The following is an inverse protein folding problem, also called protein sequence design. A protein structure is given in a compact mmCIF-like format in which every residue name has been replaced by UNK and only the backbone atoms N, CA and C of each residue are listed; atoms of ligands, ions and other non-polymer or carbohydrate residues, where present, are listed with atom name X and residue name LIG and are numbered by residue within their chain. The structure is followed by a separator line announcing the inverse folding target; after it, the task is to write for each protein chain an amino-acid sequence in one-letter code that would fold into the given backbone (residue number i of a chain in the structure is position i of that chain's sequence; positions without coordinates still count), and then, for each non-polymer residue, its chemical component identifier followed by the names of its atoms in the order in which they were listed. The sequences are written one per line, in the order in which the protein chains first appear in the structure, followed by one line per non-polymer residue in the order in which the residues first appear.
data_IF_551478224462
#
_entry.id   IF_551478224462
#
_cell.length_a   1.000
_cell.length_b   1.000
_cell.length_c   1.000
_cell.angle_alpha   90.00
_cell.angle_beta   90.00
_cell.angle_gamma   90.00
#
_symmetry.space_group_name_H-M   'P 1'
#
loop_
_entity.id
_entity.type
_entity.pdbx_description
1 polymer ?
#
# COMPACT_ATOMS: atom_id res chain seq x y z
N UNK A 1 -9.45 -3.50 -7.05
CA UNK A 1 -10.13 -4.39 -7.79
C UNK A 1 -10.16 -4.02 -9.06
N UNK A 2 -9.82 -4.68 -10.13
CA UNK A 2 -10.71 -4.16 -11.75
C UNK A 2 -11.95 -4.43 -12.14
N UNK A 3 -12.66 -3.59 -12.54
CA UNK A 3 -14.24 -3.70 -12.65
C UNK A 3 -14.55 -2.84 -13.83
N UNK A 4 -15.64 -3.15 -14.50
CA UNK A 4 -16.35 -1.51 -15.61
C UNK A 4 -17.03 -0.85 -14.77
N UNK A 5 -17.87 -1.31 -14.14
CA UNK A 5 -19.16 -0.71 -13.14
C UNK A 5 -18.58 -1.02 -11.37
N UNK A 6 -18.55 -0.15 -10.56
CA UNK A 6 -18.20 -0.02 -9.37
C UNK A 6 -19.13 -1.27 -8.30
N UNK A 7 -19.07 -1.44 -7.70
CA UNK A 7 -19.66 -2.36 -6.63
C UNK A 7 -18.85 -2.49 -5.31
N UNK A 8 -20.12 -2.32 -4.21
CA UNK A 8 -19.64 -2.91 -2.72
C UNK A 8 -20.84 -3.38 -2.42
N UNK A 9 -20.72 -3.88 -1.24
CA UNK A 9 -21.83 -4.08 -0.17
C UNK A 9 -23.41 -3.34 -0.22
N UNK A 10 -24.37 -3.31 -1.18
CA UNK A 10 -24.59 -4.86 -0.89
C UNK A 10 -24.37 -6.04 -2.10
N UNK A 11 -24.11 -5.52 -3.23
CA UNK A 11 -23.90 -6.28 -4.14
C UNK A 11 -22.78 -7.47 -3.91
N UNK A 12 -21.85 -6.77 -2.95
CA UNK A 12 -20.58 -7.86 -2.55
C UNK A 12 -20.83 -7.90 -1.10
N UNK A 13 -21.28 -9.43 -0.90
CA UNK A 13 -21.05 -10.34 0.18
C UNK A 13 -20.08 -9.10 1.60
N UNK A 14 -18.98 -9.89 1.26
CA UNK A 14 -17.77 -9.70 1.55
C UNK A 14 -17.56 -8.26 1.96
N UNK A 15 -18.00 -7.10 1.09
CA UNK A 15 -17.66 -5.56 1.68
C UNK A 15 -16.42 -5.57 0.67
N UNK A 16 -16.27 -6.08 -0.22
CA UNK A 16 -14.92 -5.68 -1.57
C UNK A 16 -15.03 -4.37 -1.63
N UNK A 17 -14.36 -3.70 -2.33
CA UNK A 17 -14.19 -2.16 -2.68
C UNK A 17 -14.07 -2.85 -4.78
N UNK A 18 -14.77 -2.79 -5.30
CA UNK A 18 -15.35 -2.98 -6.64
C UNK A 18 -14.87 -1.83 -7.73
N UNK A 19 -13.64 -1.37 -7.96
CA UNK A 19 -13.70 -0.51 -8.41
C UNK A 19 -13.61 -0.50 -9.82
N UNK A 20 -14.30 0.42 -10.71
CA UNK A 20 -14.52 0.52 -12.34
C UNK A 20 -13.04 1.22 -12.73
N UNK A 21 -13.05 0.87 -13.87
CA UNK A 21 -11.63 0.57 -14.99
C UNK A 21 -12.13 1.37 -15.98
N UNK A 22 -11.99 2.49 -16.66
CA UNK A 22 -12.30 2.87 -18.34
C UNK A 22 -11.03 3.48 -18.83
N UNK A 23 -11.04 2.75 -19.97
CA UNK A 23 -9.98 2.71 -20.86
C UNK A 23 -10.53 3.43 -22.04
N UNK A 24 -9.45 3.30 -23.42
CA UNK A 24 -10.43 3.03 -25.05
C UNK A 24 -10.67 2.11 -25.50
N UNK A 25 -10.67 1.08 -24.84
CA UNK A 25 -11.10 -0.50 -25.00
C UNK A 25 -12.06 -0.42 -25.40
N UNK A 26 -12.82 -0.89 -26.18
CA UNK A 26 -14.68 -1.38 -26.58
C UNK A 26 -15.06 -2.19 -25.37
N UNK A 27 -16.39 -2.14 -25.02
CA UNK A 27 -16.90 -2.80 -24.24
C UNK A 27 -18.08 -3.62 -24.58
N UNK A 28 -17.99 -5.17 -23.92
CA UNK A 28 -19.46 -5.72 -24.69
C UNK A 28 -19.70 -6.13 -23.57
N UNK A 29 -21.40 -6.43 -23.57
CA UNK A 29 -22.34 -6.51 -22.50
C UNK A 29 -22.99 -8.36 -22.69
N UNK A 30 -23.06 -8.93 -21.41
CA UNK A 30 -23.29 -9.90 -21.05
C UNK A 30 -24.90 -10.25 -22.27
N UNK A 31 -25.06 -11.73 -22.93
CA UNK A 31 -26.36 -11.47 -23.73
C UNK A 31 -26.94 -12.63 -22.64
N UNK A 32 -26.76 -13.17 -21.76
CA UNK A 32 -27.70 -14.25 -21.15
C UNK A 32 -27.35 -13.47 -19.60
N UNK A 33 -28.08 -14.41 -18.74
CA UNK A 33 -28.36 -14.07 -17.04
C UNK A 33 -26.67 -14.87 -16.88
N UNK A 34 -25.83 -13.84 -16.35
CA UNK A 34 -24.74 -14.00 -15.41
C UNK A 34 -24.54 -14.40 -13.99
N UNK A 35 -23.98 -15.54 -13.40
CA UNK A 35 -23.99 -15.70 -12.42
C UNK A 35 -21.98 -15.80 -11.81
N UNK A 36 -21.99 -15.69 -10.59
CA UNK A 36 -20.92 -16.37 -10.20
C UNK A 36 -20.54 -17.23 -9.12
N UNK A 37 -21.54 -17.96 -9.29
CA UNK A 37 -21.80 -19.45 -8.37
C UNK A 37 -20.11 -20.07 -8.38
N UNK A 38 -19.87 -20.12 -9.86
CA UNK A 38 -19.00 -21.27 -9.88
C UNK A 38 -17.33 -20.28 -9.94
N UNK A 39 -16.95 -19.34 -9.48
CA UNK A 39 -16.21 -18.48 -8.84
C UNK A 39 -15.66 -18.70 -7.02
N UNK A 40 -14.72 -19.50 -6.85
CA UNK A 40 -14.46 -19.62 -5.69
C UNK A 40 -15.28 -18.45 -4.38
N UNK A 41 -14.75 -17.44 -4.72
CA UNK A 41 -14.25 -16.10 -3.60
C UNK A 41 -15.77 -15.53 -4.06
N UNK A 42 -16.70 -16.15 -5.11
CA UNK A 42 -18.24 -15.32 -5.04
C UNK A 42 -17.87 -14.08 -5.58
N UNK A 43 -17.47 -13.50 -6.47
CA UNK A 43 -17.21 -12.20 -7.09
C UNK A 43 -18.51 -11.49 -7.49
N UNK A 44 -18.83 -10.03 -6.92
CA UNK A 44 -20.10 -9.54 -7.64
C UNK A 44 -20.66 -9.84 -8.53
N UNK A 45 -21.88 -10.41 -9.12
CA UNK A 45 -22.52 -10.87 -10.30
C UNK A 45 -22.38 -9.59 -11.10
N UNK A 46 -22.58 -8.54 -10.75
CA UNK A 46 -22.50 -7.20 -11.55
C UNK A 46 -21.65 -6.86 -12.30
N UNK A 47 -19.80 -7.92 -11.78
CA UNK A 47 -18.93 -7.85 -12.85
C UNK A 47 -19.01 -8.53 -13.81
N UNK A 48 -19.88 -9.23 -14.22
CA UNK A 48 -19.88 -10.12 -15.20
C UNK A 48 -21.25 -9.53 -16.52
N UNK A 49 -21.93 -8.72 -16.26
CA UNK A 49 -22.46 -7.50 -16.90
C UNK A 49 -21.76 -7.02 -18.46
N UNK A 50 -20.57 -6.85 -17.90
CA UNK A 50 -19.91 -6.44 -18.80
C UNK A 50 -18.24 -6.71 -19.22
N UNK A 51 -17.96 -6.71 -20.06
CA UNK A 51 -16.39 -6.94 -19.68
C UNK A 51 -15.70 -6.16 -21.07
N UNK A 52 -14.33 -6.06 -21.25
CA UNK A 52 -13.65 -5.35 -21.51
C UNK A 52 -13.14 -5.99 -23.04
N UNK A 53 -13.09 -5.52 -24.44
CA UNK A 53 -12.66 -6.48 -25.40
C UNK A 53 -11.83 -5.62 -26.12
N UNK A 54 -11.60 -6.22 -27.62
CA UNK A 54 -10.78 -5.49 -28.37
C UNK A 54 -11.52 -5.99 -30.33
N UNK A 55 -11.37 -5.76 -31.22
CA UNK A 55 -11.76 -6.12 -32.37
C UNK A 55 -11.11 -7.58 -32.90
N UNK A 56 -11.82 -8.33 -33.86
CA UNK A 56 -11.60 -9.72 -34.22
C UNK A 56 -10.50 -9.88 -34.29
N UNK A 57 -9.21 -10.67 -33.82
CA UNK A 57 -7.74 -10.96 -34.33
C UNK A 57 -7.25 -9.66 -33.71
N UNK A 58 -7.24 -8.87 -32.53
CA UNK A 58 -6.49 -8.10 -32.01
C UNK A 58 -5.92 -8.59 -30.97
N UNK A 59 -4.75 -8.25 -30.35
CA UNK A 59 -4.71 -8.50 -28.58
C UNK A 59 -5.39 -6.69 -28.22
N UNK A 60 -5.88 -7.62 -27.10
CA UNK A 60 -6.22 -6.44 -25.98
C UNK A 60 -5.28 -6.04 -25.43
N UNK A 61 -4.81 -4.78 -24.95
CA UNK A 61 -3.96 -4.83 -24.22
C UNK A 61 -4.83 -3.31 -23.07
N UNK A 62 -4.53 -3.87 -21.35
CA UNK A 62 -4.73 -3.11 -20.48
C UNK A 62 -3.86 -2.59 -19.77
N UNK A 63 -4.01 -1.38 -19.36
CA UNK A 63 -2.90 -0.69 -18.37
C UNK A 63 -3.81 -1.01 -17.13
N UNK A 64 -3.23 -1.98 -16.30
CA UNK A 64 -4.15 -1.96 -15.18
C UNK A 64 -3.16 -2.82 -13.73
N UNK A 65 -2.72 -2.62 -12.57
CA UNK A 65 -3.51 -1.35 -11.99
C UNK A 65 -3.03 0.23 -12.58
N UNK A 66 -4.12 1.11 -12.62
CA UNK A 66 -3.21 2.92 -13.13
C UNK A 66 -2.34 3.11 -12.49
N UNK A 67 -1.98 2.58 -10.77
CA UNK A 67 -1.27 3.14 -10.03
C UNK A 67 0.29 2.21 -10.69
N UNK A 68 1.63 3.24 -10.54
CA UNK A 68 2.70 2.10 -10.33
C UNK A 68 2.99 1.17 -8.85
N UNK A 69 3.10 -0.02 -8.80
CA UNK A 69 3.40 -0.87 -7.96
C UNK A 69 4.49 -0.79 -7.69
N UNK A 70 4.97 -0.73 -6.25
CA UNK A 70 6.13 -1.50 -5.80
C UNK A 70 6.46 -2.94 -5.81
N UNK A 71 7.66 -2.71 -6.14
CA UNK A 71 8.59 -4.08 -6.37
C UNK A 71 8.67 -5.38 -4.82
N UNK A 72 7.73 -6.19 -5.80
CA UNK A 72 7.67 -7.23 -4.67
C UNK A 72 6.62 -8.35 -5.81
N UNK A 73 6.07 -9.37 -4.93
CA UNK A 73 5.22 -10.51 -5.41
C UNK A 73 3.94 -10.14 -4.78
N UNK A 74 2.62 -10.39 -5.89
CA UNK A 74 1.75 -10.21 -5.94
C UNK A 74 0.61 -11.57 -5.71
N UNK A 75 -0.21 -11.41 -5.40
CA UNK A 75 -1.65 -12.37 -5.67
C UNK A 75 -2.13 -11.91 -7.10
N UNK A 76 -2.58 -12.72 -8.36
CA UNK A 76 -3.20 -12.09 -9.22
C UNK A 76 -4.74 -13.28 -9.45
N UNK A 77 -5.56 -12.58 -9.66
CA UNK A 77 -6.62 -13.66 -10.25
C UNK A 77 -7.74 -12.79 -11.48
N UNK A 78 -8.08 -13.55 -12.39
CA UNK A 78 -8.63 -12.30 -13.77
C UNK A 78 -9.81 -13.10 -13.97
N UNK A 79 -10.54 -13.04 -14.28
CA UNK A 79 -11.79 -13.34 -14.28
C UNK A 79 -12.82 -13.21 -15.45
N UNK A 80 -13.61 -14.14 -16.14
CA UNK A 80 -13.40 -14.36 -17.52
C UNK A 80 -14.87 -15.15 -17.49
N UNK A 81 -15.89 -14.44 -18.63
CA UNK A 81 -17.59 -14.66 -18.28
C UNK A 81 -18.01 -14.28 -19.91
N UNK A 82 -18.15 -15.63 -20.79
CA UNK A 82 -18.61 -15.15 -22.10
C UNK A 82 -19.89 -15.85 -22.45
N UNK A 83 -20.97 -14.51 -21.76
CA UNK A 83 -22.45 -15.64 -22.02
C UNK A 83 -23.36 -15.53 -23.43
N UNK A 84 -21.94 -15.43 -24.47
CA UNK A 84 -23.07 -15.60 -25.76
C UNK A 84 -23.34 -17.35 -25.76
N UNK A 85 -24.44 -17.56 -26.67
CA UNK A 85 -24.80 -18.67 -27.14
C UNK A 85 -23.64 -19.48 -27.43
N UNK A 86 -23.28 -21.02 -27.03
CA UNK A 86 -22.00 -21.65 -27.79
C UNK A 86 -22.38 -21.76 -29.04
N UNK A 87 -21.41 -21.38 -30.33
CA UNK A 87 -21.30 -21.68 -31.37
C UNK A 87 -20.00 -21.82 -31.59
N UNK A 88 -19.42 -22.00 -33.26
CA UNK A 88 -18.27 -22.52 -33.19
C UNK A 88 -17.70 -21.16 -33.61
N UNK A 89 -18.30 -20.20 -34.05
CA UNK A 89 -18.53 -18.71 -34.00
C UNK A 89 -18.21 -17.70 -32.61
N UNK A 90 -18.25 -17.72 -31.88
CA UNK A 90 -18.46 -17.42 -30.34
C UNK A 90 -17.35 -17.68 -29.05
N UNK A 91 -16.49 -18.87 -29.36
CA UNK A 91 -15.55 -19.09 -28.69
C UNK A 91 -14.62 -17.88 -28.84
N UNK A 92 -14.25 -18.16 -27.19
CA UNK A 92 -12.89 -16.70 -27.14
C UNK A 92 -11.67 -17.91 -26.35
N UNK A 93 -10.91 -17.88 -27.47
CA UNK A 93 -9.68 -18.84 -27.45
C UNK A 93 -8.27 -17.94 -27.50
N UNK A 94 -7.51 -17.81 -25.62
CA UNK A 94 -6.39 -16.44 -26.31
C UNK A 94 -5.38 -17.12 -25.39
N UNK A 95 -4.63 -16.73 -25.40
CA UNK A 95 -3.05 -16.54 -23.99
C UNK A 95 -3.54 -15.13 -23.42
N UNK A 96 -2.68 -15.16 -21.99
CA UNK A 96 -2.77 -14.39 -21.17
C UNK A 96 -1.40 -13.80 -20.72
N UNK A 97 -1.21 -12.58 -21.04
CA UNK A 97 0.43 -12.13 -20.59
C UNK A 97 0.29 -11.05 -19.73
N UNK A 98 1.03 -11.18 -18.72
CA UNK A 98 1.40 -9.82 -17.92
C UNK A 98 2.94 -9.63 -17.96
N UNK A 99 2.71 -8.19 -18.51
CA UNK A 99 4.04 -7.77 -18.98
C UNK A 99 5.14 -8.54 -19.63
N UNK A 100 4.28 -8.92 -20.80
CA UNK A 100 5.07 -9.52 -21.57
C UNK A 100 5.28 -10.90 -21.39
N UNK A 101 5.15 -11.60 -19.99
CA UNK A 101 5.19 -13.10 -19.95
C UNK A 101 4.13 -13.52 -19.71
N UNK A 102 4.44 -14.50 -20.35
CA UNK A 102 3.48 -15.76 -20.29
C UNK A 102 2.14 -16.20 -18.91
N UNK A 103 1.22 -15.69 -18.63
CA UNK A 103 0.41 -15.98 -17.60
C UNK A 103 -0.34 -17.35 -17.63
N UNK A 104 -1.18 -17.73 -18.80
CA UNK A 104 -1.90 -18.25 -18.79
C UNK A 104 -2.04 -18.50 -20.28
N UNK A 105 -1.98 -19.59 -20.68
CA UNK A 105 -2.10 -20.56 -21.87
C UNK A 105 -3.34 -20.96 -23.20
N UNK A 106 -3.78 -21.11 -23.62
CA UNK A 106 -4.83 -21.20 -24.42
C UNK A 106 -6.29 -21.54 -23.36
N UNK A 107 -6.51 -19.88 -22.92
CA UNK A 107 -8.03 -19.90 -21.83
C UNK A 107 -8.73 -20.11 -22.86
N UNK A 108 -9.56 -20.85 -22.54
CA UNK A 108 -10.94 -20.78 -23.04
C UNK A 108 -12.12 -20.54 -22.33
N UNK A 109 -12.61 -19.70 -22.95
CA UNK A 109 -13.87 -18.44 -22.16
C UNK A 109 -15.13 -19.50 -21.97
N UNK A 110 -15.74 -19.80 -20.78
CA UNK A 110 -16.72 -20.58 -20.47
C UNK A 110 -18.27 -19.74 -20.64
N UNK A 111 -19.99 -19.83 -20.70
CA UNK A 111 -20.70 -19.70 -19.83
C UNK A 111 -20.75 -19.58 -18.06
N UNK A 112 -19.88 -20.61 -17.91
CA UNK A 112 -20.22 -20.71 -16.40
C UNK A 112 -19.12 -19.61 -15.85
N UNK A 113 -18.14 -19.14 -16.61
CA UNK A 113 -17.06 -18.45 -16.08
C UNK A 113 -16.03 -19.27 -16.09
N UNK A 114 -14.61 -19.00 -15.88
CA UNK A 114 -13.07 -19.35 -15.48
C UNK A 114 -12.25 -17.84 -14.90
N UNK A 115 -11.59 -18.09 -13.85
CA UNK A 115 -10.69 -17.69 -13.06
C UNK A 115 -9.26 -18.07 -13.37
N UNK A 116 -8.32 -17.74 -14.28
CA UNK A 116 -6.77 -17.68 -14.18
C UNK A 116 -6.34 -16.81 -12.87
N UNK A 117 -5.36 -17.34 -12.26
CA UNK A 117 -5.01 -16.94 -10.95
C UNK A 117 -3.20 -17.24 -10.49
N UNK A 118 -2.31 -16.43 -10.55
CA UNK A 118 -1.16 -16.60 -9.53
C UNK A 118 -0.84 -16.61 -8.40
N UNK A 119 -0.67 -17.28 -7.51
CA UNK A 119 -0.72 -17.02 -6.22
C UNK A 119 0.60 -16.06 -5.90
N UNK A 120 1.36 -16.06 -6.31
CA UNK A 120 2.78 -15.04 -6.29
C UNK A 120 3.79 -14.85 -8.03
N UNK A 121 3.14 -13.84 -8.33
CA UNK A 121 3.60 -13.43 -9.18
C UNK A 121 4.29 -11.77 -8.86
N UNK A 122 5.85 -11.76 -9.72
CA UNK A 122 6.46 -10.65 -9.66
C UNK A 122 5.84 -9.38 -10.53
N UNK A 123 5.61 -8.27 -9.66
CA UNK A 123 5.05 -7.22 -9.80
C UNK A 123 6.57 -5.98 -9.59
N UNK A 124 6.51 -4.82 -10.45
CA UNK A 124 7.35 -3.59 -10.39
C UNK A 124 6.27 -2.62 -11.27
N UNK A 125 6.37 -1.42 -10.94
CA UNK A 125 6.15 -0.28 -11.68
C UNK A 125 4.91 -0.44 -12.24
N UNK A 126 4.66 -0.15 -13.57
CA UNK A 126 3.17 0.43 -14.33
C UNK A 126 3.09 -1.25 -14.91
N UNK A 127 2.02 -2.15 -14.43
CA UNK A 127 1.44 -3.36 -15.45
C UNK A 127 0.80 -3.50 -16.42
N UNK A 128 1.15 -3.83 -17.54
CA UNK A 128 0.16 -4.29 -18.93
C UNK A 128 -0.02 -5.90 -18.78
N UNK A 129 -1.51 -5.98 -18.92
CA UNK A 129 -1.75 -7.37 -19.36
C UNK A 129 -2.50 -7.13 -20.88
N UNK A 130 -1.92 -8.36 -21.45
CA UNK A 130 -2.03 -8.30 -22.92
C UNK A 130 -3.04 -9.92 -22.88
N UNK A 131 -4.19 -9.74 -23.41
CA UNK A 131 -4.70 -10.45 -24.31
C UNK A 131 -4.62 -11.42 -25.75
N UNK A 132 -3.91 -12.30 -26.12
CA UNK A 132 -3.83 -12.61 -27.40
C UNK A 132 -4.34 -14.10 -27.60
N UNK A 133 -5.73 -13.47 -28.72
CA UNK A 133 -6.40 -14.54 -29.26
C UNK A 133 -5.59 -15.76 -30.06
N UNK A 134 -6.12 -16.75 -30.10
CA UNK A 134 -5.50 -17.85 -30.80
C UNK A 134 -5.56 -17.57 -32.17
N UNK A 135 -4.53 -18.37 -33.10
CA UNK A 135 -4.61 -18.37 -34.83
C UNK A 135 -6.24 -18.84 -35.38
N UNK A 136 -7.11 -17.72 -35.94
CA UNK A 136 -7.88 -18.51 -36.71
C UNK A 136 -9.41 -17.99 -35.67
N UNK A 137 -9.21 -17.99 -34.26
CA UNK A 137 -10.19 -17.26 -34.23
C UNK A 137 -11.65 -16.12 -33.83
N UNK A 138 -12.67 -16.36 -34.15
CA UNK A 138 -13.64 -15.44 -35.07
C UNK A 138 -14.22 -14.41 -34.10
N UNK A 139 -13.82 -14.25 -32.53
CA UNK A 139 -13.97 -13.20 -31.59
C UNK A 139 -12.96 -12.88 -30.93
N UNK A 140 -12.92 -11.56 -30.35
CA UNK A 140 -11.55 -10.93 -30.03
C UNK A 140 -12.09 -11.63 -28.57
N UNK A 141 -10.54 -11.50 -27.66
CA UNK A 141 -10.20 -11.75 -26.06
C UNK A 141 -11.50 -11.08 -25.48
N UNK A 142 -11.84 -11.13 -24.11
CA UNK A 142 -12.82 -10.71 -22.69
C UNK A 142 -11.94 -10.59 -21.70
N UNK A 143 -11.85 -9.69 -20.86
CA UNK A 143 -11.63 -9.56 -19.24
C UNK A 143 -12.96 -8.67 -18.65
N UNK A 144 -13.70 -9.61 -17.70
CA UNK A 144 -14.66 -8.99 -17.10
C UNK A 144 -13.98 -8.47 -15.48
N UNK A 145 -13.33 -9.10 -15.09
CA UNK A 145 -12.51 -8.43 -13.60
C UNK A 145 -11.38 -8.99 -13.77
N UNK A 146 -10.71 -8.12 -12.36
CA UNK A 146 -9.15 -8.48 -11.61
C UNK A 146 -9.43 -8.71 -10.17
N UNK A 147 -8.49 -9.40 -9.93
CA UNK A 147 -8.11 -8.76 -8.72
C UNK A 147 -6.50 -9.10 -8.16
N UNK A 148 -6.06 -8.14 -7.40
CA UNK A 148 -4.34 -7.86 -7.29
C UNK A 148 -4.10 -7.57 -5.65
N UNK A 149 -3.38 -8.32 -5.06
CA UNK A 149 -2.98 -8.07 -3.71
C UNK A 149 -1.58 -7.94 -3.68
N UNK A 150 -1.09 -6.92 -2.78
CA UNK A 150 0.14 -7.17 -2.75
C UNK A 150 0.42 -8.31 -1.35
N UNK A 151 1.41 -8.86 -1.65
CA UNK A 151 1.80 -9.90 -0.50
C UNK A 151 3.09 -9.96 0.18
N UNK A 152 2.69 -9.60 1.63
CA UNK A 152 3.63 -9.04 2.64
C UNK A 152 4.22 -9.71 3.16
N UNK A 153 5.10 -9.86 3.00
CA UNK A 153 5.82 -11.31 3.88
C UNK A 153 5.81 -10.69 4.93
N UNK A 154 4.80 -11.75 6.01
CA UNK A 154 4.45 -11.52 7.48
C UNK A 154 6.10 -12.01 8.34
N UNK A 155 7.15 -12.23 7.83
CA UNK A 155 7.98 -12.96 8.49
C UNK A 155 8.15 -11.91 9.11
N UNK A 156 8.50 -12.07 10.29
CA UNK A 156 9.19 -11.25 11.46
C UNK A 156 8.30 -10.21 12.55
N UNK A 157 8.59 -9.89 13.37
CA UNK A 157 7.96 -8.58 14.23
C UNK A 157 9.05 -8.02 14.80
N UNK A 158 8.34 -6.47 15.05
CA UNK A 158 9.14 -5.58 16.02
C UNK A 158 9.56 -6.17 17.12
N UNK A 159 10.90 -5.62 17.35
CA UNK A 159 11.20 -6.14 18.97
C UNK A 159 10.05 -5.48 20.17
N UNK A 160 9.47 -6.21 20.82
CA UNK A 160 8.90 -5.88 21.68
C UNK A 160 8.83 -4.35 22.62
N UNK A 161 10.12 -4.54 23.17
CA UNK A 161 10.70 -2.60 23.61
C UNK A 161 10.87 -1.76 22.33
N UNK A 162 10.87 -1.92 21.64
CA UNK A 162 10.61 -0.77 20.32
C UNK A 162 8.81 -0.51 20.04
N UNK A 163 8.62 -1.91 20.42
CA UNK A 163 6.81 -1.32 20.37
C UNK A 163 6.40 -0.35 20.88
N UNK A 164 6.66 -0.83 22.58
CA UNK A 164 5.92 0.01 23.66
C UNK A 164 6.78 1.03 23.79
N UNK A 165 7.89 1.69 23.04
CA UNK A 165 8.58 2.97 22.98
C UNK A 165 7.94 3.75 21.90
N UNK A 166 7.38 2.43 20.96
CA UNK A 166 6.88 3.84 19.62
C UNK A 166 5.13 3.97 20.12
N UNK A 167 4.60 2.76 20.63
CA UNK A 167 3.07 2.79 20.96
C UNK A 167 3.12 4.37 22.08
N UNK A 168 3.68 4.40 22.78
CA UNK A 168 3.99 5.77 23.66
C UNK A 168 4.46 6.71 23.31
N UNK A 169 5.42 6.63 22.52
CA UNK A 169 5.48 8.03 21.25
C UNK A 169 4.33 8.64 20.93
N UNK A 170 3.86 7.96 19.86
CA UNK A 170 2.49 7.52 19.37
C UNK A 170 1.31 8.25 20.14
N UNK A 171 1.60 7.70 21.15
CA UNK A 171 0.50 8.58 22.29
C UNK A 171 0.83 9.93 22.51
N UNK A 172 1.72 10.12 22.65
CA UNK A 172 2.70 11.13 23.36
C UNK A 172 2.27 12.40 22.26
N UNK A 173 2.52 12.41 21.12
CA UNK A 173 1.95 13.71 20.42
C UNK A 173 0.79 13.36 20.17
N UNK A 174 0.53 14.87 19.93
CA UNK A 174 -0.29 15.67 19.04
C UNK A 174 -0.52 15.41 17.02
N UNK A 175 -1.83 14.81 16.90
CA UNK A 175 -2.04 14.49 15.45
C UNK A 175 -0.86 13.81 14.84
N UNK A 176 -0.21 12.56 15.37
CA UNK A 176 0.73 11.85 14.41
C UNK A 176 0.02 11.41 12.85
N UNK A 177 1.29 10.86 12.58
CA UNK A 177 0.81 10.41 10.89
C UNK A 177 -0.37 9.52 10.84
N UNK A 178 -1.28 9.30 9.95
CA UNK A 178 -2.29 8.58 10.32
C UNK A 178 -1.49 7.16 10.28
N UNK A 179 -0.71 6.84 9.96
CA UNK A 179 0.00 5.18 9.54
C UNK A 179 0.73 4.80 10.58
N UNK A 180 1.03 5.81 11.69
CA UNK A 180 1.30 5.29 13.38
C UNK A 180 0.42 4.25 13.90
N UNK A 181 -0.31 3.73 13.46
CA UNK A 181 -0.88 2.31 14.11
C UNK A 181 -0.46 0.83 13.60
N UNK A 182 -0.67 -0.13 14.67
CA UNK A 182 0.19 -1.68 14.24
C UNK A 182 1.36 -1.62 14.52
N UNK A 183 2.01 -2.23 13.76
CA UNK A 183 3.44 -2.45 13.99
C UNK A 183 4.25 -1.76 13.22
N UNK A 184 5.72 -0.78 14.15
CA UNK A 184 6.01 -0.14 13.59
C UNK A 184 7.10 0.12 12.29
N UNK A 185 7.17 -1.22 12.86
CA UNK A 185 8.64 -1.61 11.29
C UNK A 185 7.95 -2.53 9.79
N UNK A 186 6.70 -3.28 10.43
CA UNK A 186 6.45 -3.90 9.74
C UNK A 186 5.10 -3.84 8.98
N UNK A 187 4.41 -4.41 7.94
CA UNK A 187 5.58 -5.22 7.13
C UNK A 187 7.14 -4.65 5.69
N UNK A 188 7.70 -5.42 6.14
CA UNK A 188 8.61 -4.72 5.45
C UNK A 188 8.68 -3.71 4.08
N UNK A 189 8.94 -2.68 4.60
CA UNK A 189 8.70 -1.39 3.06
C UNK A 189 7.64 -0.65 3.48
N UNK A 190 7.36 -0.90 4.66
CA UNK A 190 5.80 -0.56 5.15
C UNK A 190 5.85 0.37 6.50
N UNK A 191 6.81 0.70 7.28
CA UNK A 191 7.37 0.83 8.42
C UNK A 191 6.34 2.48 8.95
N UNK A 192 6.15 2.47 9.54
CA UNK A 192 5.46 3.38 9.86
C UNK A 192 6.20 4.95 9.32
N UNK A 193 5.64 6.09 8.88
CA UNK A 193 6.14 7.07 8.18
C UNK A 193 6.65 7.76 9.36
N UNK A 194 8.28 8.53 8.83
CA UNK A 194 9.88 8.88 9.34
C UNK A 194 10.41 7.33 10.63
N UNK A 195 10.23 6.33 10.51
CA UNK A 195 10.66 5.44 10.78
C UNK A 195 11.52 4.22 10.00
N UNK A 196 12.78 4.11 10.24
CA UNK A 196 13.72 3.14 9.57
C UNK A 196 14.25 2.22 10.55
N UNK A 197 13.73 1.03 9.83
CA UNK A 197 13.87 -0.43 11.27
C UNK A 197 15.17 -1.15 10.26
N UNK A 198 16.03 -1.72 11.29
CA UNK A 198 16.70 -3.19 11.00
C UNK A 198 16.34 -4.27 10.22
N UNK A 199 16.34 -4.79 9.34
CA UNK A 199 15.91 -5.92 8.60
C UNK A 199 16.43 -7.15 9.29
N UNK A 200 15.21 -7.85 9.99
CA UNK A 200 15.25 -9.43 10.96
C UNK A 200 13.84 -9.86 11.34
N UNK A 201 14.13 -11.43 11.09
CA UNK A 201 12.98 -11.13 12.04
C UNK A 201 12.30 -10.78 13.21
N UNK A 202 13.11 -10.27 13.77
CA UNK A 202 13.10 -9.19 15.28
C UNK A 202 13.44 -7.76 15.00
N UNK A 203 12.74 -7.03 13.91
CA UNK A 203 13.29 -5.34 13.98
C UNK A 203 13.70 -4.66 14.49
N UNK A 204 14.25 -3.78 14.76
CA UNK A 204 14.75 -2.62 15.40
C UNK A 204 14.76 -1.45 15.01
N UNK A 205 14.52 -0.44 15.65
CA UNK A 205 14.01 1.10 14.97
C UNK A 205 15.52 1.40 15.40
N UNK A 206 16.13 1.91 13.96
CA UNK A 206 17.30 2.28 13.53
C UNK A 206 17.09 4.15 13.49
N UNK A 207 15.92 4.68 13.04
CA UNK A 207 16.24 6.00 12.85
C UNK A 207 14.60 6.45 12.54
N UNK A 208 13.93 7.75 13.71
CA UNK A 208 13.31 8.52 13.55
C UNK A 208 13.37 9.69 12.97
N UNK A 209 12.68 9.79 12.34
CA UNK A 209 12.69 10.97 11.61
C UNK A 209 11.00 12.11 11.32
N UNK A 210 11.33 13.19 12.75
CA UNK A 210 10.16 13.75 13.06
C UNK A 210 9.92 15.11 12.42
N UNK A 211 11.29 15.50 11.14
CA UNK A 211 10.75 16.41 10.84
C UNK A 211 9.94 16.46 9.95
N UNK A 212 9.54 18.26 9.72
CA UNK A 212 8.49 18.44 8.87
C UNK A 212 6.86 18.11 8.94
N UNK A 213 7.23 17.02 9.84
CA UNK A 213 5.91 16.38 10.42
C UNK A 213 4.93 17.46 10.75
N UNK A 214 4.81 18.48 11.86
CA UNK A 214 4.11 19.42 12.23
C UNK A 214 3.99 19.04 13.92
N UNK A 215 4.33 18.63 14.51
CA UNK A 215 4.28 17.25 15.41
C UNK A 215 4.61 18.39 16.35
N UNK A 216 3.32 18.28 17.62
CA UNK A 216 3.69 18.69 18.89
C UNK A 216 3.15 17.98 19.79
N UNK A 217 4.20 17.99 21.10
CA UNK A 217 3.84 16.56 21.90
C UNK A 217 4.77 17.02 23.50
N UNK A 218 5.03 15.50 24.11
CA UNK A 218 6.22 15.28 24.73
C UNK A 218 6.85 14.18 24.52
N UNK A 219 8.06 13.93 24.70
CA UNK A 219 9.24 12.91 24.09
C UNK A 219 8.91 11.67 25.44
N UNK A 220 8.53 10.93 24.85
CA UNK A 220 7.99 9.93 26.63
C UNK A 220 9.76 9.60 27.21
N UNK A 221 10.12 9.30 28.02
CA UNK A 221 11.23 8.64 28.97
C UNK A 221 11.24 7.37 27.99
N UNK A 222 10.29 6.63 27.54
CA UNK A 222 10.27 5.16 27.16
C UNK A 222 11.07 5.02 25.59
N UNK A 223 11.56 6.16 25.17
CA UNK A 223 12.60 6.18 23.96
C UNK A 223 13.62 5.96 24.03
N UNK A 224 14.43 5.77 25.97
CA UNK A 224 15.19 5.45 26.15
C UNK A 224 15.77 3.81 25.74
N UNK A 225 14.37 3.24 25.73
CA UNK A 225 14.12 1.79 25.67
C UNK A 225 14.31 1.31 24.10
N UNK A 226 14.89 1.93 23.10
CA UNK A 226 15.20 2.58 21.31
C UNK A 226 16.67 2.10 21.56
N UNK A 227 17.21 0.87 22.39
CA UNK A 227 18.53 0.96 21.98
C UNK A 227 19.19 0.46 20.97
N UNK A 228 18.50 0.17 19.55
CA UNK A 228 19.21 0.31 18.22
C UNK A 228 18.84 1.50 17.85
N UNK A 229 18.46 2.72 18.24
CA UNK A 229 18.23 3.94 17.44
C UNK A 229 19.42 4.26 17.53
N UNK A 230 20.11 4.86 16.42
CA UNK A 230 21.13 5.67 15.67
C UNK A 230 20.95 6.55 15.54
N UNK A 231 19.67 7.05 15.08
CA UNK A 231 19.49 8.48 14.34
C UNK A 231 18.28 9.23 15.01
N UNK A 232 18.13 10.31 15.52
CA UNK A 232 16.95 10.78 16.17
C UNK A 232 17.01 12.05 15.04
N UNK A 233 16.14 12.45 14.30
CA UNK A 233 16.14 13.84 13.26
C UNK A 233 15.00 14.67 13.41
N UNK A 234 14.63 15.96 13.92
CA UNK A 234 13.67 17.05 14.72
C UNK A 234 14.18 18.50 13.78
N UNK A 235 12.82 19.45 14.06
CA UNK A 235 13.30 20.84 13.57
C UNK A 235 12.72 21.61 14.60
N UNK A 236 13.44 22.33 15.17
CA UNK A 236 13.01 23.18 16.28
C UNK A 236 12.31 24.56 15.42
N UNK A 237 11.09 24.93 16.18
CA UNK A 237 10.93 25.04 17.62
C UNK A 237 10.01 23.83 17.92
N UNK A 238 10.50 22.81 18.45
CA UNK A 238 9.73 21.75 19.15
C UNK A 238 8.89 21.97 20.56
N UNK A 239 8.14 22.47 20.12
CA UNK A 239 6.51 22.63 21.66
C UNK A 239 6.91 21.50 22.40
N UNK A 240 7.95 20.50 22.66
CA UNK A 240 7.88 19.49 23.23
C UNK A 240 8.75 20.09 24.51
N UNK A 241 7.88 19.75 26.22
CA UNK A 241 8.52 19.55 26.95
C UNK A 241 9.28 18.62 27.48
N UNK A 242 10.42 18.43 27.53
CA UNK A 242 11.68 17.93 27.98
C UNK A 242 11.12 17.36 29.70
N UNK A 243 11.36 16.08 29.73
CA UNK A 243 11.71 15.79 31.40
C UNK A 243 12.63 16.27 31.94
N UNK A 244 13.09 16.67 32.85
CA UNK A 244 14.43 17.20 33.00
C UNK A 244 15.98 16.35 32.85
N UNK A 245 15.13 14.75 33.08
CA UNK A 245 16.02 14.15 33.18
C UNK A 245 16.67 13.21 31.60
N UNK A 246 16.31 13.87 30.22
CA UNK A 246 16.72 13.83 29.14
C UNK A 246 18.05 13.82 28.40
N UNK A 247 18.44 14.83 29.56
CA UNK A 247 20.01 15.53 29.31
C UNK A 247 21.35 14.95 29.17
N UNK A 248 21.12 13.46 29.80
CA UNK A 248 21.68 12.62 30.51
C UNK A 248 22.56 11.30 30.23
N UNK A 249 21.46 10.90 29.52
CA UNK A 249 21.28 9.31 28.83
C UNK A 249 21.55 9.44 27.20
N UNK A 250 22.81 9.88 26.91
CA UNK A 250 23.73 9.60 25.78
C UNK A 250 23.38 8.33 25.43
N UNK A 251 22.36 7.91 24.88
CA UNK A 251 22.31 6.08 24.50
C UNK A 251 24.06 5.68 23.57
N UNK A 252 24.61 5.08 24.05
CA UNK A 252 25.91 4.60 23.39
C UNK A 252 26.37 4.85 22.08
N UNK A 253 25.74 5.01 21.10
CA UNK A 253 25.78 5.33 19.45
C UNK A 253 25.09 6.05 18.56
N UNK A 254 24.51 7.49 19.52
CA UNK A 254 23.18 7.99 19.10
C UNK A 254 23.57 9.12 18.36
N UNK A 255 23.74 9.75 17.17
CA UNK A 255 24.18 10.95 16.66
C UNK A 255 22.46 11.56 16.40
N UNK A 256 22.94 12.51 17.73
CA UNK A 256 21.74 13.33 17.77
C UNK A 256 21.85 14.35 16.87
N UNK A 257 20.98 15.13 15.72
CA UNK A 257 21.42 16.62 15.28
C UNK A 257 20.37 17.25 16.37
N UNK A 258 20.33 18.08 16.66
CA UNK A 258 20.20 18.97 17.27
C UNK A 258 19.03 19.07 18.32
N UNK A 259 19.20 19.05 19.61
CA UNK A 259 18.16 18.78 20.77
C UNK A 259 18.74 20.07 21.87
N UNK A 260 18.31 21.28 22.53
CA UNK A 260 18.06 22.03 23.25
C UNK A 260 19.42 22.91 23.31
N UNK A 261 19.43 24.22 22.79
CA UNK A 261 20.06 24.94 23.51
C UNK A 261 18.82 25.97 24.04
N UNK A 262 19.01 25.67 25.19
CA UNK A 262 18.70 26.95 26.31
C UNK A 262 18.46 26.86 27.42
N UNK A 263 19.05 26.66 28.68
CA UNK A 263 18.88 26.59 29.88
C UNK A 263 20.21 26.81 31.11
N UNK A 264 21.09 27.78 30.77
CA UNK A 264 22.21 27.59 31.78
C UNK A 264 23.13 29.41 31.37
N UNK A 265 22.11 30.62 31.95
CA UNK A 265 22.59 31.79 32.10
C UNK A 265 22.14 32.10 33.68
N UNK A 266 22.54 31.83 34.64
CA UNK A 266 22.37 32.31 35.94
C UNK A 266 23.41 32.96 36.69
N UNK A 267 23.51 34.19 36.36
CA UNK A 267 24.63 35.46 36.94
C UNK A 267 26.46 35.22 36.95
N UNK A 268 26.29 36.40 36.25
CA UNK A 268 27.77 37.11 37.25
C UNK A 268 27.82 38.79 36.16
N UNK A 269 27.85 39.89 37.39
CA UNK A 269 27.61 40.93 36.91
C UNK A 269 28.21 41.73 36.50
N UNK A 270 28.25 42.55 35.90
CA UNK A 270 29.40 43.90 35.79
C UNK A 270 28.04 44.99 35.60
N UNK A 271 28.40 45.91 36.35
CA UNK A 271 28.16 47.31 37.21
C UNK A 271 28.20 48.89 35.90
N UNK A 272 27.34 49.54 36.79
CA UNK A 272 27.26 51.03 36.03
C UNK A 272 26.37 51.14 35.24
N UNK A 273 25.85 52.43 35.25
CA UNK A 273 25.52 53.31 36.42
C UNK A 273 24.21 54.21 36.20
N UNK A 274 23.44 54.95 36.33
CA UNK A 274 22.34 56.27 36.71
C UNK A 274 22.18 56.97 35.63
N UNK A 275 21.12 57.45 35.88
CA UNK A 275 20.00 58.12 35.96
C UNK A 275 18.54 58.71 35.23
N UNK A 276 17.68 58.84 36.62
CA UNK A 276 16.36 59.55 36.45
C UNK A 276 15.86 60.32 35.70
N UNK A 277 14.33 60.32 35.14
CA UNK A 277 13.53 61.02 35.92
C UNK A 277 11.69 60.60 35.09
N UNK A 278 11.24 60.24 35.95
CA UNK A 278 10.18 61.17 36.18
C UNK A 278 9.03 61.33 34.82
N UNK A 279 8.12 61.30 34.42
CA UNK A 279 6.65 61.82 35.77
C UNK A 279 6.19 60.68 35.78
#
# INVERSE_FOLDING_TARGET
MLFICGASFPDDKFNRMWQPHKDQNPVVESQSNVTSSDFWNLPPVKAFNTGVTTSRGKTLEIQWPSMPLPSTYYYICLYFQDNRQPSPYSWRAFDVFINGHLFFSNLNVTSKGVSVYAAQWPLFGQTKISLTPAVGVPVGPVLNAGEIYQILPLGGRTHTRDIIAMEDLARSINNPPPDWNGDPCLPKGNSWTGVTCSNGFHARVLTLNLTNAGLSGILPPTLDNLSALAHLYGMPPFYFKCPELFLLFVVSNLIVVSICEHLLTGGLGETNSQASSQI
#
